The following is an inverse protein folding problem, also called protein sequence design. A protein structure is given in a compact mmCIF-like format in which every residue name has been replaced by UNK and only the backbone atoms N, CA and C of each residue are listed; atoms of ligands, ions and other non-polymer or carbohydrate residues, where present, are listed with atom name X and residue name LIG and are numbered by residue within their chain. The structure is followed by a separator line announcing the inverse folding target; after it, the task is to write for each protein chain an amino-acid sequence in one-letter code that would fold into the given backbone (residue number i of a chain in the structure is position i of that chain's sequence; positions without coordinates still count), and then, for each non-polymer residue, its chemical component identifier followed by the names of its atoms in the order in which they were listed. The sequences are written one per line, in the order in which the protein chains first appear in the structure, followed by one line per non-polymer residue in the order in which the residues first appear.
data_IF_880765785827
#
_entry.id   IF_880765785827
#
_cell.length_a   1.000
_cell.length_b   1.000
_cell.length_c   1.000
_cell.angle_alpha   90.00
_cell.angle_beta   90.00
_cell.angle_gamma   90.00
#
_symmetry.space_group_name_H-M   'P 1'
#
loop_
_entity.id
_entity.type
_entity.pdbx_description
1 polymer ?
#
# COMPACT_ATOMS: atom_id res chain seq x y z
N UNK A 1 13.28 -0.31 23.90
CA UNK A 1 13.71 1.08 24.20
C UNK A 1 11.94 1.88 24.07
N UNK A 2 11.41 1.91 22.92
CA UNK A 2 10.41 2.62 22.60
C UNK A 2 9.25 2.14 23.24
N UNK A 3 8.99 0.57 23.59
CA UNK A 3 7.72 0.16 24.73
C UNK A 3 8.06 0.85 25.79
N UNK A 4 9.45 0.79 26.30
CA UNK A 4 9.80 1.74 27.59
C UNK A 4 9.46 2.76 27.63
N UNK A 5 9.72 3.48 26.59
CA UNK A 5 9.29 5.15 26.80
C UNK A 5 7.63 4.91 27.10
N UNK A 6 6.71 4.23 26.22
CA UNK A 6 5.72 4.31 25.89
C UNK A 6 4.65 3.92 26.84
N UNK A 7 5.48 3.33 27.91
CA UNK A 7 4.68 3.16 29.38
C UNK A 7 4.93 4.82 30.29
N UNK A 8 6.30 5.26 29.92
CA UNK A 8 6.19 6.44 30.74
C UNK A 8 5.25 7.35 30.49
N UNK A 9 4.32 7.34 29.00
CA UNK A 9 3.23 8.90 28.82
C UNK A 9 2.06 7.77 29.26
N UNK A 10 1.16 8.70 29.37
CA UNK A 10 -0.19 8.82 29.62
C UNK A 10 -0.57 8.40 27.81
N UNK A 11 -1.20 7.00 28.03
CA UNK A 11 -1.66 6.65 26.72
C UNK A 11 -2.63 7.81 25.83
N UNK A 12 -3.20 8.50 26.16
CA UNK A 12 -4.06 9.35 25.42
C UNK A 12 -3.44 10.93 24.77
N UNK A 13 -2.28 10.71 25.43
CA UNK A 13 -1.11 11.81 25.09
C UNK A 13 -0.03 11.27 24.27
N UNK A 14 0.02 9.89 23.67
CA UNK A 14 0.63 9.65 22.93
C UNK A 14 0.41 9.22 21.91
N UNK A 15 1.42 9.67 20.44
CA UNK A 15 1.11 9.13 19.28
C UNK A 15 1.81 8.18 18.29
N UNK A 16 1.59 6.77 18.07
CA UNK A 16 2.34 6.06 17.12
C UNK A 16 2.06 6.15 15.97
N UNK A 17 2.62 6.51 14.91
CA UNK A 17 3.38 6.69 13.82
C UNK A 17 3.67 5.24 12.99
N UNK A 18 3.43 4.01 12.60
CA UNK A 18 3.31 3.57 11.97
C UNK A 18 4.39 2.48 12.91
N UNK A 19 4.18 2.43 14.44
CA UNK A 19 5.20 2.02 15.42
C UNK A 19 4.75 0.38 15.31
N UNK A 20 3.60 -0.22 14.74
CA UNK A 20 3.22 -1.61 14.83
C UNK A 20 2.53 -1.83 16.52
N UNK A 21 2.26 -3.00 16.88
CA UNK A 21 2.38 -2.83 18.58
C UNK A 21 3.29 -3.21 19.10
N UNK A 22 3.43 -2.24 20.60
CA UNK A 22 4.21 -1.99 21.22
C UNK A 22 3.74 -2.85 22.65
N UNK A 23 4.72 -3.46 23.17
CA UNK A 23 4.67 -4.47 24.02
C UNK A 23 4.15 -3.77 25.11
N UNK A 24 3.18 -4.32 26.28
CA UNK A 24 2.83 -3.37 27.25
C UNK A 24 1.81 -2.17 26.92
N UNK A 25 1.86 -1.85 25.91
CA UNK A 25 1.29 -0.52 25.51
C UNK A 25 -0.36 -0.60 26.64
N UNK A 26 -0.28 0.35 26.84
CA UNK A 26 -2.08 0.12 27.42
C UNK A 26 -3.07 0.94 26.89
N UNK A 27 -4.41 1.03 26.72
CA UNK A 27 -5.34 1.67 25.55
C UNK A 27 -4.86 2.38 25.78
N UNK A 28 -5.69 3.17 24.63
CA UNK A 28 -5.64 4.98 24.45
C UNK A 28 -4.83 5.59 23.85
N UNK A 29 -3.61 5.29 23.15
CA UNK A 29 -2.71 5.60 22.36
C UNK A 29 -3.07 5.82 21.14
N UNK A 30 -3.25 6.92 20.48
CA UNK A 30 -3.73 6.69 18.97
C UNK A 30 -2.69 6.72 18.11
N UNK A 31 -3.37 5.39 16.98
CA UNK A 31 -2.17 5.10 16.19
C UNK A 31 -2.42 5.51 14.93
N UNK A 32 -1.65 5.52 13.73
CA UNK A 32 -1.46 6.01 12.66
C UNK A 32 -0.94 4.53 11.57
N UNK A 33 -2.23 3.89 11.47
CA UNK A 33 -2.20 2.30 10.27
C UNK A 33 -1.99 2.96 9.41
N UNK A 34 -1.28 2.07 8.67
CA UNK A 34 -1.03 1.93 7.18
C UNK A 34 -1.67 0.72 5.91
N UNK A 35 -1.57 -0.30 6.63
CA UNK A 35 -2.14 -1.37 6.27
C UNK A 35 -3.39 -2.56 7.43
N UNK A 36 -4.47 -2.82 6.65
CA UNK A 36 -5.69 -3.87 7.10
C UNK A 36 -4.87 -4.70 8.33
N UNK A 37 -3.62 -5.26 8.26
CA UNK A 37 -3.67 -6.28 9.01
C UNK A 37 -2.73 -5.52 10.58
N UNK A 38 -3.09 -3.98 10.27
CA UNK A 38 -2.89 -3.16 11.38
C UNK A 38 -4.02 -2.79 12.59
N UNK A 39 -5.27 -3.32 12.13
CA UNK A 39 -6.57 -3.15 12.34
C UNK A 39 -6.81 -3.63 13.86
N UNK A 40 -7.01 -3.26 14.84
CA UNK A 40 -7.51 -3.72 15.96
C UNK A 40 -8.70 -3.37 16.59
N UNK A 41 -9.73 -2.32 15.87
CA UNK A 41 -10.71 -1.85 16.41
C UNK A 41 -11.07 -1.04 17.19
N UNK A 42 -9.65 -0.52 17.72
CA UNK A 42 -9.79 0.50 18.32
C UNK A 42 -9.98 1.52 17.87
N UNK A 43 -11.13 2.65 18.83
CA UNK A 43 -11.79 4.12 18.32
C UNK A 43 -10.62 5.17 18.19
N UNK A 44 -9.08 4.42 18.51
CA UNK A 44 -7.93 5.47 18.31
C UNK A 44 -7.27 5.42 17.60
N UNK A 45 -7.93 4.31 16.52
CA UNK A 45 -6.80 4.01 15.11
C UNK A 45 -7.39 5.04 14.18
N UNK A 46 -5.92 6.23 13.56
CA UNK A 46 -6.44 7.07 12.50
C UNK A 46 -5.44 6.49 11.46
N UNK A 47 -6.26 6.55 10.13
CA UNK A 47 -5.58 6.12 8.78
C UNK A 47 -4.61 7.56 8.55
N UNK A 48 -3.52 7.25 8.32
CA UNK A 48 -3.03 8.90 7.53
C UNK A 48 -2.88 9.29 6.50
N UNK A 49 -3.36 10.30 6.39
CA UNK A 49 -3.76 11.42 5.22
C UNK A 49 -4.82 10.37 4.13
N UNK A 50 -5.41 9.60 4.40
CA UNK A 50 -6.10 9.04 3.56
C UNK A 50 -7.22 9.39 2.69
N UNK A 51 -7.56 10.41 3.44
CA UNK A 51 -9.37 11.33 2.64
C UNK A 51 -8.78 12.04 2.25
N UNK A 52 -7.38 13.18 1.88
CA UNK A 52 -7.07 14.11 1.70
C UNK A 52 -6.62 14.26 0.03
N UNK A 53 -8.38 14.14 -0.14
CA UNK A 53 -8.18 14.52 -1.64
C UNK A 53 -8.46 16.04 -2.03
N UNK A 54 -8.36 16.78 -0.54
CA UNK A 54 -8.97 18.29 -0.23
C UNK A 54 -7.40 18.47 0.66
N UNK A 55 -6.78 19.30 0.02
CA UNK A 55 -5.27 19.86 0.34
C UNK A 55 -5.44 20.84 1.73
N UNK A 56 -6.89 21.36 2.23
CA UNK A 56 -7.51 21.90 3.33
C UNK A 56 -7.90 21.03 4.06
N UNK A 57 -7.98 19.57 4.17
CA UNK A 57 -8.19 18.85 4.40
C UNK A 57 -7.03 18.85 6.62
N UNK A 58 -7.83 18.95 7.82
CA UNK A 58 -6.76 18.59 8.52
C UNK A 58 -6.29 17.36 9.03
N UNK A 59 -4.40 17.81 9.42
CA UNK A 59 -3.83 16.76 9.77
C UNK A 59 -4.54 15.29 10.31
N UNK A 60 -3.81 13.92 9.69
CA UNK A 60 -3.84 12.41 10.26
C UNK A 60 -4.56 12.69 11.87
N UNK A 61 -4.33 13.37 12.66
CA UNK A 61 -4.65 13.25 14.33
C UNK A 61 -5.12 14.51 14.51
N UNK A 62 -6.03 15.15 13.54
CA UNK A 62 -6.67 16.71 13.77
C UNK A 62 -5.70 17.77 14.48
N UNK A 63 -6.74 18.42 15.57
CA UNK A 63 -6.60 19.71 16.02
C UNK A 63 -6.06 19.14 17.72
N UNK A 64 -5.64 17.49 17.51
CA UNK A 64 -4.90 16.70 18.55
C UNK A 64 -3.35 17.07 19.27
N UNK A 65 -3.09 17.31 19.85
CA UNK A 65 -1.64 17.95 20.31
C UNK A 65 -1.40 16.91 21.35
N UNK A 66 -0.12 15.82 20.98
CA UNK A 66 0.72 15.18 21.88
C UNK A 66 1.70 15.67 22.96
N UNK A 67 1.69 15.10 23.76
CA UNK A 67 3.31 15.17 24.66
C UNK A 67 4.49 13.71 23.79
N UNK A 68 3.87 13.11 23.34
CA UNK A 68 4.91 12.02 22.51
C UNK A 68 4.66 11.81 21.60
N UNK A 69 5.64 11.63 20.78
CA UNK A 69 5.02 10.56 19.05
C UNK A 69 5.96 9.76 18.85
N UNK A 70 6.18 8.60 18.48
CA UNK A 70 7.20 7.69 18.06
C UNK A 70 6.75 7.53 16.74
N UNK A 71 7.88 6.79 16.24
CA UNK A 71 7.83 6.67 14.64
C UNK A 71 8.97 5.27 14.69
N UNK A 72 8.22 4.56 13.80
CA UNK A 72 9.06 3.40 13.53
C UNK A 72 9.07 3.16 12.61
N UNK A 73 10.64 3.82 11.82
CA UNK A 73 10.49 4.07 9.93
C UNK A 73 10.39 2.12 9.60
N UNK A 74 9.63 2.21 8.54
CA UNK A 74 9.65 0.64 7.66
C UNK A 74 11.02 0.95 6.14
N UNK A 75 12.01 0.93 6.79
CA UNK A 75 12.98 1.18 5.52
C UNK A 75 12.94 0.85 4.46
N UNK A 76 11.92 -0.72 3.96
CA UNK A 76 11.62 -1.19 3.04
C UNK A 76 10.66 -0.40 2.22
N UNK A 77 9.93 0.46 2.78
CA UNK A 77 8.80 1.91 1.94
C UNK A 77 9.42 3.01 1.87
N UNK A 78 10.52 3.30 2.03
CA UNK A 78 12.10 3.91 1.09
C UNK A 78 11.94 4.85 2.24
N UNK A 79 12.84 6.00 1.97
CA UNK A 79 13.58 7.05 3.04
C UNK A 79 12.21 8.54 3.02
N UNK A 80 11.80 8.72 1.29
CA UNK A 80 10.37 9.55 1.64
C UNK A 80 9.54 9.17 2.79
N UNK A 81 8.96 7.76 2.32
CA UNK A 81 7.94 7.36 3.45
C UNK A 81 8.33 7.85 5.29
N UNK A 82 9.76 7.39 5.41
CA UNK A 82 10.56 7.39 6.86
C UNK A 82 10.29 8.80 7.21
N UNK A 83 10.58 10.20 6.12
CA UNK A 83 10.47 11.17 6.57
C UNK A 83 9.05 11.81 6.52
N UNK A 84 8.67 11.24 6.13
CA UNK A 84 6.91 11.71 5.78
C UNK A 84 6.47 11.35 7.33
N UNK A 85 6.79 9.94 8.21
CA UNK A 85 6.44 9.36 9.12
C UNK A 85 6.74 10.92 10.27
N UNK A 86 8.37 11.08 10.28
CA UNK A 86 8.85 12.00 11.15
C UNK A 86 7.37 13.36 11.02
N UNK A 87 7.63 13.84 9.74
CA UNK A 87 6.72 14.99 9.66
C UNK A 87 5.45 15.12 10.81
N UNK A 88 4.68 13.63 10.29
CA UNK A 88 2.99 13.72 11.02
C UNK A 88 3.76 13.02 12.00
N UNK A 89 4.56 13.20 12.65
CA UNK A 89 4.78 12.56 14.14
C UNK A 89 5.25 13.88 14.95
N UNK A 90 6.01 14.87 13.96
CA UNK A 90 6.18 15.92 14.71
C UNK A 90 4.97 17.11 14.61
N UNK A 91 4.12 17.69 13.82
CA UNK A 91 3.18 17.84 13.71
C UNK A 91 1.81 17.55 14.94
N UNK A 92 2.44 16.23 14.86
CA UNK A 92 1.07 15.63 16.18
C UNK A 92 1.71 16.70 17.32
N UNK A 93 2.58 16.79 17.37
CA UNK A 93 2.92 17.21 19.11
C UNK A 93 2.57 18.50 19.49
N UNK A 94 2.06 18.90 20.48
CA UNK A 94 2.24 19.81 21.18
C UNK A 94 3.80 20.44 21.86
N UNK A 95 3.73 22.32 21.83
CA UNK A 95 4.79 22.85 22.22
C UNK A 95 5.22 21.67 23.15
N UNK A 96 6.89 21.54 23.24
CA UNK A 96 7.35 20.79 24.43
C UNK A 96 7.66 19.48 24.65
N UNK A 97 6.74 19.02 23.24
CA UNK A 97 6.56 17.49 22.70
C UNK A 97 7.42 17.03 22.23
N UNK A 98 7.43 15.69 22.53
CA UNK A 98 8.92 14.57 22.22
C UNK A 98 8.59 13.72 20.92
N UNK A 99 9.53 13.80 19.57
CA UNK A 99 9.29 12.94 18.94
C UNK A 99 10.66 11.74 19.05
N UNK A 100 10.43 10.84 19.22
CA UNK A 100 11.20 9.12 19.19
C UNK A 100 11.43 8.64 18.30
N UNK A 101 12.02 8.45 17.81
CA UNK A 101 12.45 7.40 16.27
C UNK A 101 13.74 6.39 16.72
N UNK A 102 13.33 5.13 16.64
CA UNK A 102 14.08 4.15 16.77
C UNK A 102 14.47 3.27 15.56
N UNK A 103 15.63 3.63 14.71
CA UNK A 103 16.12 3.02 13.27
C UNK A 103 17.53 2.66 13.75
N UNK A 104 18.11 1.63 12.48
CA UNK A 104 19.52 1.24 12.87
C UNK A 104 20.26 2.12 11.88
N UNK A 105 21.55 1.99 12.46
CA UNK A 105 22.21 3.58 12.35
C UNK A 105 23.05 3.11 11.02
N UNK A 106 23.09 1.55 10.66
CA UNK A 106 23.78 1.22 8.90
C UNK A 106 22.62 1.69 8.40
N UNK A 107 21.13 1.46 8.13
CA UNK A 107 20.07 1.64 7.51
C UNK A 107 19.27 3.23 7.30
N UNK A 108 19.62 3.84 7.03
CA UNK A 108 19.63 5.62 7.03
C UNK A 108 18.77 5.89 8.67
N UNK A 109 19.68 5.27 9.92
CA UNK A 109 18.99 6.35 11.13
C UNK A 109 19.98 7.62 10.96
N UNK A 110 21.48 8.19 10.55
CA UNK A 110 21.96 9.39 10.14
C UNK A 110 20.80 10.07 9.45
N UNK A 111 20.50 9.54 8.26
CA UNK A 111 19.80 10.49 7.45
C UNK A 111 18.29 10.63 8.08
N UNK A 112 17.51 9.86 8.68
CA UNK A 112 16.62 9.82 9.46
C UNK A 112 16.61 11.37 10.94
N UNK A 113 17.72 11.25 11.61
CA UNK A 113 18.46 11.88 12.63
C UNK A 113 18.86 13.65 11.74
N UNK A 114 19.04 13.54 10.66
CA UNK A 114 19.15 14.66 10.20
C UNK A 114 17.78 15.54 9.46
N UNK A 115 16.93 14.46 9.22
CA UNK A 115 15.45 14.87 8.94
C UNK A 115 14.91 15.30 10.30
N UNK A 116 15.43 14.91 11.29
CA UNK A 116 14.52 15.31 12.46
C UNK A 116 14.91 16.59 13.24
N UNK A 117 16.46 16.53 12.80
CA UNK A 117 17.38 18.58 13.22
C UNK A 117 16.71 19.25 12.05
N UNK A 118 16.11 18.99 11.19
CA UNK A 118 16.30 19.96 9.90
C UNK A 118 14.31 20.59 10.36
N UNK A 119 13.63 19.74 11.04
CA UNK A 119 11.97 19.47 11.36
C UNK A 119 12.23 20.17 12.90
N UNK A 120 12.96 20.15 13.88
CA UNK A 120 13.12 21.02 14.80
C UNK A 120 13.94 21.56 15.58
N UNK A 121 15.06 21.84 14.95
CA UNK A 121 16.52 22.41 14.63
C UNK A 121 17.31 21.20 15.27
N UNK A 122 18.87 22.27 15.15
CA UNK A 122 19.88 21.48 15.73
C UNK A 122 19.89 20.51 17.15
N UNK A 123 19.76 21.51 17.73
CA UNK A 123 20.51 21.52 19.30
C UNK A 123 19.13 20.48 19.62
N UNK A 124 17.55 20.15 19.30
CA UNK A 124 16.93 19.93 19.51
C UNK A 124 17.13 18.35 19.33
N UNK A 125 17.99 17.53 18.80
CA UNK A 125 17.71 16.59 19.00
C UNK A 125 18.94 15.54 19.21
N UNK A 126 18.73 14.72 19.76
CA UNK A 126 20.01 13.70 20.48
C UNK A 126 19.83 12.10 20.68
N UNK A 127 20.73 11.15 20.89
CA UNK A 127 20.52 10.24 20.65
C UNK A 127 20.51 9.72 22.23
N UNK A 128 19.38 9.39 22.63
CA UNK A 128 18.72 8.75 23.82
C UNK A 128 18.87 7.15 24.49
N UNK A 129 19.44 6.56 23.59
CA UNK A 129 19.24 5.47 23.56
C UNK A 129 19.98 4.38 22.66
N UNK A 130 20.72 3.06 22.96
CA UNK A 130 21.41 2.75 22.17
C UNK A 130 21.21 0.79 22.01
N UNK A 131 20.73 -0.07 21.24
CA UNK A 131 20.27 -1.70 21.30
C UNK A 131 20.87 -1.96 20.17
N UNK A 132 21.10 -3.16 19.77
CA UNK A 132 21.57 -4.13 18.72
C UNK A 132 22.01 -3.40 17.34
N UNK A 133 22.23 -2.10 17.26
CA UNK A 133 22.49 -1.63 16.09
C UNK A 133 21.26 -0.40 15.82
N UNK A 134 20.51 -0.22 16.44
CA UNK A 134 19.68 0.53 16.44
C UNK A 134 20.26 2.07 17.46
N UNK A 135 19.52 3.14 17.25
CA UNK A 135 19.72 4.05 17.72
C UNK A 135 18.61 4.79 18.33
N UNK A 136 18.07 4.94 19.26
CA UNK A 136 16.82 5.76 19.80
C UNK A 136 17.05 7.70 19.59
N UNK A 137 16.84 7.94 18.70
CA UNK A 137 16.78 9.77 18.79
C UNK A 137 15.71 10.20 19.02
N UNK A 138 15.66 10.99 20.38
CA UNK A 138 14.82 12.06 20.62
C UNK A 138 14.95 13.51 20.26
N UNK A 139 13.80 13.87 19.68
CA UNK A 139 13.97 15.20 19.16
C UNK A 139 12.65 16.22 20.30
N UNK A 140 12.67 17.60 20.47
CA UNK A 140 11.66 18.17 21.46
C UNK A 140 10.86 19.62 20.30
N UNK A 141 9.92 19.83 20.14
CA UNK A 141 8.98 20.54 19.15
C UNK A 141 8.90 21.30 20.58
N UNK A 142 10.13 22.90 19.53
CA UNK A 142 10.17 24.25 20.29
C UNK A 142 10.19 24.77 19.11
N UNK A 143 10.57 26.22 19.43
CA UNK A 143 10.32 27.60 18.63
C UNK A 143 10.91 27.26 17.27
N UNK A 144 11.95 26.92 16.90
CA UNK A 144 12.70 26.65 16.11
C UNK A 144 12.34 25.33 15.15
N UNK A 145 10.97 24.94 15.48
CA UNK A 145 9.81 23.86 14.78
C UNK A 145 9.51 24.38 13.37
N UNK A 146 9.77 23.76 12.07
CA UNK A 146 9.53 24.03 10.77
C UNK A 146 8.19 23.38 10.09
N UNK A 147 7.42 24.06 10.50
CA UNK A 147 5.65 23.55 9.92
C UNK A 147 5.91 23.72 8.71
N UNK A 148 6.27 24.53 7.65
CA UNK A 148 6.02 24.41 6.48
C UNK A 148 7.06 23.32 5.55
N UNK A 149 7.67 22.58 6.37
CA UNK A 149 8.81 21.62 6.26
C UNK A 149 8.24 20.34 6.09
N UNK A 150 7.37 20.49 7.39
CA UNK A 150 6.52 19.14 7.83
C UNK A 150 5.48 18.92 6.94
N UNK A 151 5.01 19.91 6.94
CA UNK A 151 3.94 20.00 5.50
C UNK A 151 4.16 19.58 4.51
N UNK A 152 5.24 20.25 3.79
CA UNK A 152 6.15 19.60 2.18
C UNK A 152 6.42 18.25 2.38
N UNK A 153 6.73 17.71 3.68
CA UNK A 153 7.55 16.13 3.58
C UNK A 153 6.24 15.15 3.93
N UNK A 154 5.39 15.97 4.85
CA UNK A 154 4.07 14.97 5.07
C UNK A 154 2.78 15.10 3.73
N UNK A 155 2.79 15.71 3.10
CA UNK A 155 2.29 15.89 2.01
C UNK A 155 2.58 15.63 0.53
N UNK A 156 3.81 15.13 0.61
CA UNK A 156 4.51 14.64 -0.79
C UNK A 156 4.02 13.54 -2.05
N UNK A 157 3.78 14.45 -2.75
CA UNK A 157 3.04 13.48 -4.01
C UNK A 157 3.89 13.39 -5.04
N UNK A 158 3.11 12.34 -5.93
CA UNK A 158 3.89 12.26 -7.15
C UNK A 158 3.06 12.21 -8.29
N UNK A 159 2.91 12.69 -9.44
CA UNK A 159 2.22 12.02 -10.62
C UNK A 159 3.12 10.71 -11.41
N UNK A 160 2.40 9.81 -11.49
CA UNK A 160 2.79 8.61 -12.59
C UNK A 160 2.17 8.57 -14.09
N UNK A 161 2.57 8.78 -14.93
CA UNK A 161 2.23 8.86 -16.55
C UNK A 161 3.25 7.84 -17.18
N UNK A 162 2.43 6.83 -17.77
CA UNK A 162 2.93 5.78 -18.83
C UNK A 162 2.34 5.63 -19.93
N UNK A 163 3.32 4.85 -20.99
CA UNK A 163 2.54 5.05 -22.26
C UNK A 163 1.93 3.76 -22.16
N UNK A 164 2.17 2.41 -21.46
CA UNK A 164 1.41 1.38 -21.21
C UNK A 164 -0.06 1.47 -20.88
N UNK A 165 -0.58 2.86 -19.47
CA UNK A 165 -1.72 3.27 -19.23
C UNK A 165 -2.45 4.37 -20.19
N UNK A 166 -2.05 4.53 -21.24
CA UNK A 166 -2.45 5.06 -22.53
C UNK A 166 -2.69 6.72 -21.69
N UNK A 167 -3.85 7.22 -21.55
CA UNK A 167 -4.13 8.82 -21.00
C UNK A 167 -4.34 8.60 -19.77
N UNK A 168 -4.35 7.66 -18.69
CA UNK A 168 -4.18 7.81 -17.85
C UNK A 168 -3.28 8.45 -16.93
N UNK A 169 -3.88 9.41 -15.55
CA UNK A 169 -2.39 9.41 -14.61
C UNK A 169 -2.67 9.13 -13.60
N UNK A 170 -1.63 8.91 -12.79
CA UNK A 170 -2.32 8.26 -11.28
C UNK A 170 -1.23 9.35 -10.43
N UNK A 171 -1.90 9.18 -9.01
CA UNK A 171 -1.19 10.03 -8.32
C UNK A 171 -1.11 9.14 -7.43
N UNK A 172 0.17 9.57 -6.86
CA UNK A 172 0.89 8.79 -5.82
C UNK A 172 1.68 9.15 -4.82
N UNK A 173 1.57 8.48 -3.62
CA UNK A 173 2.61 9.54 -1.94
C UNK A 173 3.72 8.02 -1.62
N UNK A 174 4.84 8.59 -1.31
CA UNK A 174 5.55 7.51 -0.22
C UNK A 174 4.51 6.71 0.84
N UNK A 175 5.35 5.25 1.14
CA UNK A 175 4.45 4.48 1.40
C UNK A 175 3.88 3.35 0.17
N UNK A 176 3.69 3.68 -0.72
CA UNK A 176 2.84 2.85 -1.92
C UNK A 176 3.77 1.90 -2.71
N UNK A 177 3.25 1.12 -2.93
CA UNK A 177 4.25 0.46 -3.95
C UNK A 177 4.08 1.37 -5.57
N UNK A 178 5.23 1.09 -6.63
CA UNK A 178 5.53 2.10 -7.64
C UNK A 178 5.23 3.45 -7.30
N UNK A 179 5.93 3.94 -6.52
CA UNK A 179 5.45 5.75 -5.96
C UNK A 179 6.11 6.73 -7.03
N UNK A 180 6.88 6.26 -7.99
CA UNK A 180 7.64 7.39 -8.76
C UNK A 180 7.55 6.88 -10.54
N UNK A 181 7.08 5.60 -10.59
CA UNK A 181 6.64 5.15 -11.80
C UNK A 181 5.83 4.09 -11.71
N UNK A 182 5.68 3.56 -12.80
CA UNK A 182 4.59 2.13 -13.63
C UNK A 182 5.97 1.15 -12.99
N UNK A 183 5.66 -0.32 -12.22
CA UNK A 183 6.26 -1.15 -12.51
C UNK A 183 6.68 -1.46 -13.87
N UNK A 184 8.04 -2.21 -13.94
CA UNK A 184 8.26 -3.16 -15.42
C UNK A 184 7.49 -4.05 -15.63
N UNK A 185 6.86 -5.25 -14.23
CA UNK A 185 6.08 -6.53 -13.88
C UNK A 185 4.46 -6.22 -14.45
N UNK A 186 4.06 -4.58 -13.80
CA UNK A 186 2.58 -4.00 -14.21
C UNK A 186 2.55 -3.73 -15.78
N UNK A 187 3.50 -3.46 -16.44
CA UNK A 187 3.71 -2.71 -17.52
C UNK A 187 3.75 -4.20 -18.28
N UNK A 188 4.41 -4.85 -17.94
CA UNK A 188 4.61 -6.33 -19.01
C UNK A 188 2.92 -7.39 -18.88
N UNK A 189 2.40 -7.32 -18.28
CA UNK A 189 0.96 -7.58 -17.52
C UNK A 189 -0.01 -7.30 -18.42
N UNK A 190 0.02 -5.93 -18.36
CA UNK A 190 -0.72 -4.76 -19.03
C UNK A 190 -0.67 -4.92 -20.62
N UNK A 191 0.45 -5.21 -21.19
CA UNK A 191 0.63 -5.43 -23.09
C UNK A 191 0.57 -7.03 -22.98
N UNK A 192 0.96 -7.59 -22.63
CA UNK A 192 0.03 -9.46 -22.24
C UNK A 192 -0.92 -9.12 -22.42
N UNK A 193 -2.21 -9.03 -21.70
CA UNK A 193 -3.10 -8.93 -21.05
C UNK A 193 -4.30 -8.02 -22.45
N UNK A 194 -3.51 -7.12 -22.76
CA UNK A 194 -4.27 -6.16 -23.74
C UNK A 194 -3.80 -7.14 -25.27
N UNK A 195 -2.42 -7.95 -25.39
CA UNK A 195 -2.70 -8.70 -26.55
C UNK A 195 -3.78 -10.11 -26.86
N UNK A 196 -4.22 -10.62 -25.45
CA UNK A 196 -4.76 -11.75 -24.90
C UNK A 196 -6.14 -10.63 -25.75
N UNK A 197 -6.50 -9.86 -25.33
CA UNK A 197 -7.64 -9.40 -25.56
C UNK A 197 -8.31 -8.95 -26.53
N UNK A 198 -7.36 -8.36 -27.38
CA UNK A 198 -7.26 -8.23 -28.95
C UNK A 198 -7.52 -9.46 -29.68
N UNK A 199 -7.16 -10.26 -29.30
CA UNK A 199 -6.72 -12.16 -29.51
C UNK A 199 -8.21 -12.72 -29.87
N UNK A 200 -8.62 -12.29 -28.34
CA UNK A 200 -10.31 -12.79 -28.13
C UNK A 200 -11.49 -12.38 -28.74
N UNK A 201 -11.36 -10.83 -28.94
CA UNK A 201 -12.16 -9.63 -29.60
C UNK A 201 -12.32 -10.25 -30.90
N UNK A 202 -10.87 -10.62 -31.75
CA UNK A 202 -10.86 -10.96 -33.30
C UNK A 202 -11.41 -12.28 -33.23
N UNK A 203 -11.26 -13.22 -32.50
CA UNK A 203 -11.70 -14.27 -32.61
C UNK A 203 -13.89 -14.43 -31.65
N UNK A 204 -13.94 -12.91 -32.01
CA UNK A 204 -15.43 -12.87 -31.78
C UNK A 204 -15.92 -13.12 -30.20
N UNK A 205 -15.03 -12.92 -29.30
CA UNK A 205 -15.42 -13.60 -28.03
C UNK A 205 -15.69 -12.30 -27.34
N UNK A 206 -17.21 -12.29 -26.14
CA UNK A 206 -17.49 -11.44 -25.59
C UNK A 206 -16.31 -10.70 -24.78
N UNK A 207 -16.07 -9.26 -24.95
CA UNK A 207 -14.86 -8.92 -23.89
C UNK A 207 -15.69 -9.02 -22.24
N UNK A 208 -14.66 -9.37 -21.19
CA UNK A 208 -14.72 -9.36 -20.13
C UNK A 208 -15.55 -8.02 -18.94
N UNK A 209 -16.53 -8.48 -18.69
CA UNK A 209 -17.65 -7.58 -17.90
C UNK A 209 -17.47 -7.08 -15.96
N UNK A 210 -16.75 -8.09 -15.85
CA UNK A 210 -16.13 -7.89 -14.22
C UNK A 210 -14.86 -8.48 -14.13
N UNK A 211 -14.07 -7.38 -13.86
CA UNK A 211 -12.90 -7.96 -13.38
C UNK A 211 -12.18 -7.78 -11.94
N UNK A 212 -11.09 -8.88 -11.67
CA UNK A 212 -10.39 -8.47 -10.08
C UNK A 212 -9.13 -7.94 -10.67
N UNK A 213 -8.96 -6.74 -9.55
CA UNK A 213 -7.37 -6.16 -9.56
C UNK A 213 -6.95 -6.75 -8.11
N UNK A 214 -6.20 -7.58 -7.79
CA UNK A 214 -5.64 -8.34 -6.50
C UNK A 214 -4.71 -7.37 -6.62
N UNK A 215 -4.33 -7.31 -5.05
CA UNK A 215 -2.92 -6.11 -4.74
C UNK A 215 -3.11 -5.17 -5.74
N UNK A 216 -4.13 -4.53 -5.65
CA UNK A 216 -3.68 -3.54 -7.13
C UNK A 216 -2.99 -2.19 -6.83
N UNK A 217 -2.28 -2.24 -5.75
CA UNK A 217 -1.02 -0.91 -4.97
C UNK A 217 -2.31 0.41 -5.67
N UNK A 218 -1.74 1.30 -6.05
CA UNK A 218 -2.53 2.05 -6.47
C UNK A 218 -3.53 2.53 -7.70
N UNK A 219 -3.62 1.19 -8.07
CA UNK A 219 -4.56 1.16 -8.69
C UNK A 219 -4.41 0.84 -10.29
N UNK A 220 -2.94 0.82 -10.94
CA UNK A 220 -2.78 0.82 -12.13
C UNK A 220 -3.54 -0.29 -13.21
N UNK A 221 -3.39 -1.35 -12.72
CA UNK A 221 -4.49 -2.35 -13.81
C UNK A 221 -5.63 -2.62 -13.57
N UNK A 222 -6.32 -2.09 -12.33
CA UNK A 222 -8.01 -2.22 -12.00
C UNK A 222 -8.07 -0.10 -13.08
N UNK A 223 -7.63 0.82 -12.97
CA UNK A 223 -8.04 2.07 -13.75
C UNK A 223 -7.91 1.60 -15.33
N UNK A 224 -6.66 1.08 -15.86
CA UNK A 224 -6.47 0.55 -17.14
C UNK A 224 -7.74 -0.83 -17.58
N UNK A 225 -7.45 -1.67 -17.05
CA UNK A 225 -9.28 -2.40 -17.10
C UNK A 225 -10.30 -1.99 -17.43
N UNK A 226 -10.82 -0.81 -16.54
CA UNK A 226 -11.57 -0.41 -16.45
C UNK A 226 -11.87 0.53 -17.81
N UNK A 227 -10.50 1.53 -18.43
CA UNK A 227 -10.63 2.17 -19.43
C UNK A 227 -10.58 1.75 -20.69
N UNK A 228 -9.58 -0.02 -20.54
CA UNK A 228 -10.12 -0.54 -21.61
C UNK A 228 -11.10 -1.17 -22.41
N UNK A 229 -11.53 -1.36 -20.86
CA UNK A 229 -12.79 -2.44 -21.46
C UNK A 229 -14.17 -1.73 -20.94
N UNK A 230 -14.84 -0.91 -21.76
CA UNK A 230 -16.09 -0.03 -21.36
C UNK A 230 -16.80 -0.50 -20.76
N UNK A 231 -17.65 -1.58 -20.89
CA UNK A 231 -18.66 -1.48 -20.02
C UNK A 231 -18.21 -2.65 -18.50
N UNK A 232 -16.46 -2.84 -18.10
CA UNK A 232 -16.72 -4.05 -17.13
C UNK A 232 -16.59 -2.82 -16.14
N UNK A 233 -17.04 -3.72 -14.58
CA UNK A 233 -16.75 -3.25 -13.38
C UNK A 233 -15.63 -4.38 -12.75
N UNK A 234 -15.12 -3.73 -12.45
CA UNK A 234 -13.75 -3.67 -11.48
C UNK A 234 -13.72 -3.98 -10.20
N UNK A 235 -13.37 -4.69 -9.42
CA UNK A 235 -13.09 -5.18 -8.01
C UNK A 235 -11.41 -4.80 -7.86
N UNK A 236 -11.10 -3.74 -6.91
CA UNK A 236 -9.71 -3.58 -6.50
C UNK A 236 -9.66 -3.74 -5.42
N UNK A 237 -8.63 -5.03 -4.99
CA UNK A 237 -8.56 -5.23 -3.68
C UNK A 237 -7.07 -5.27 -3.20
N UNK A 238 -6.69 -4.73 -2.09
CA UNK A 238 -5.77 -4.22 -1.46
C UNK A 238 -5.36 -3.70 -0.18
N UNK A 239 -4.17 -4.60 0.74
CA UNK A 239 -4.20 -4.34 2.07
C UNK A 239 -3.38 -2.82 2.89
N UNK A 240 -2.59 -1.68 1.77
CA UNK A 240 -2.70 -0.71 2.07
C UNK A 240 -3.21 -0.15 1.94
N UNK A 241 -3.32 0.60 2.94
CA UNK A 241 -5.26 1.82 3.38
C UNK A 241 -4.69 3.00 2.73
N UNK A 242 -3.34 3.43 2.26
CA UNK A 242 -2.72 4.58 1.67
C UNK A 242 -3.99 4.30 0.19
N UNK A 243 -2.91 3.21 -0.43
CA UNK A 243 -3.19 2.58 -1.67
C UNK A 243 -4.38 2.97 -2.10
N UNK A 244 -5.54 1.72 -1.03
CA UNK A 244 -6.75 2.33 -1.15
C UNK A 244 -7.37 3.52 -1.39
N UNK A 245 -7.35 4.23 -0.67
CA UNK A 245 -7.35 5.63 -0.89
C UNK A 245 -6.76 6.68 -1.95
N UNK A 246 -5.59 5.95 -2.51
CA UNK A 246 -5.40 6.54 -3.86
C UNK A 246 -6.30 5.83 -5.56
N UNK A 247 -6.05 4.69 -4.91
CA UNK A 247 -7.09 3.70 -6.45
C UNK A 247 -8.59 4.57 -5.90
N UNK A 248 -9.18 4.83 -4.98
CA UNK A 248 -10.04 6.13 -5.28
C UNK A 248 -10.10 7.34 -5.70
N UNK A 249 -9.28 7.69 -5.57
CA UNK A 249 -8.74 9.17 -5.87
C UNK A 249 -8.25 9.12 -7.49
N UNK A 250 -7.73 8.21 -7.57
CA UNK A 250 -7.58 7.99 -9.08
C UNK A 250 -8.15 7.80 -9.89
N UNK A 251 -9.45 6.95 -9.43
CA UNK A 251 -10.34 6.61 -10.20
C UNK A 251 -11.45 7.75 -10.39
N UNK A 252 -11.48 8.25 -9.35
CA UNK A 252 -12.43 9.81 -9.64
C UNK A 252 -11.42 10.65 -10.93
N UNK A 253 -10.10 10.88 -10.41
CA UNK A 253 -9.21 12.10 -11.18
C UNK A 253 -9.61 11.50 -12.59
N UNK A 254 -9.21 10.12 -13.00
CA UNK A 254 -9.53 9.55 -14.47
C UNK A 254 -11.32 9.04 -14.92
N UNK A 255 -12.12 9.45 -14.21
CA UNK A 255 -13.94 9.32 -14.36
C UNK A 255 -14.48 8.18 -14.26
N UNK A 256 -13.48 7.31 -13.74
CA UNK A 256 -13.76 5.86 -13.35
C UNK A 256 -14.27 5.60 -12.35
N UNK A 257 -14.46 6.15 -11.13
CA UNK A 257 -15.00 5.87 -9.71
C UNK A 257 -16.48 4.89 -9.85
N UNK A 258 -17.19 5.20 -10.74
CA UNK A 258 -18.68 4.38 -10.89
C UNK A 258 -18.45 3.02 -11.27
N UNK A 259 -17.06 2.80 -11.81
CA UNK A 259 -16.93 1.80 -12.56
C UNK A 259 -15.48 0.84 -11.55
N UNK A 260 -14.84 1.13 -10.43
CA UNK A 260 -13.98 0.93 -9.49
C UNK A 260 -14.08 0.84 -8.71
N UNK A 261 -14.47 -0.32 -8.12
CA UNK A 261 -15.01 -0.46 -6.22
C UNK A 261 -13.46 -1.14 -5.71
N UNK A 262 -13.10 -0.69 -4.79
CA UNK A 262 -12.06 -0.40 -4.00
C UNK A 262 -12.40 -1.78 -2.88
N UNK A 263 -12.35 -2.46 -2.45
CA UNK A 263 -11.94 -3.56 -1.01
C UNK A 263 -10.77 -3.49 -0.46
N UNK A 264 -10.99 -3.09 0.68
CA UNK A 264 -10.21 -3.15 1.88
C UNK A 264 -9.82 -4.47 2.50
N UNK A 265 -8.34 -5.33 1.75
CA UNK A 265 -8.69 -6.90 2.46
C UNK A 265 -7.16 -7.35 2.38
N UNK A 266 -6.39 -8.13 2.81
CA UNK A 266 -5.58 -8.51 3.26
C UNK A 266 -5.66 -10.07 2.24
N UNK A 267 -5.10 -9.75 1.02
CA UNK A 267 -5.66 -10.62 -0.04
C UNK A 267 -7.12 -10.88 -0.63
N UNK A 268 -7.49 -12.60 -1.09
CA UNK A 268 -8.92 -12.17 -1.58
C UNK A 268 -9.67 -12.28 -0.60
N UNK A 269 -10.89 -11.42 -0.27
CA UNK A 269 -12.04 -12.05 0.76
C UNK A 269 -12.89 -12.74 -0.40
N UNK A 270 -14.02 -13.38 0.86
CA UNK A 270 -15.02 -14.18 0.67
C UNK A 270 -15.30 -13.23 -0.84
N UNK A 271 -15.71 -14.38 -2.36
CA UNK A 271 -16.63 -13.58 -2.93
C UNK A 271 -18.43 -13.30 -2.77
N UNK A 272 -18.64 -12.20 -3.13
CA UNK A 272 -20.18 -12.62 -2.87
C UNK A 272 -20.74 -13.23 -3.67
N UNK A 273 -22.07 -13.12 -3.29
CA UNK A 273 -22.40 -14.41 -4.00
C UNK A 273 -23.21 -13.62 -5.71
N UNK A 274 -22.96 -14.12 -7.02
CA UNK A 274 -23.08 -13.72 -8.29
C UNK A 274 -21.99 -12.94 -8.61
N UNK A 275 -21.18 -12.36 -7.72
CA UNK A 275 -19.82 -11.78 -8.13
C UNK A 275 -18.70 -12.09 -8.99
N UNK A 276 -18.96 -13.25 -9.79
CA UNK A 276 -17.73 -14.05 -9.96
C UNK A 276 -17.30 -13.36 -11.66
N UNK A 277 -16.22 -13.16 -11.58
CA UNK A 277 -15.46 -12.17 -12.48
C UNK A 277 -14.73 -12.96 -13.66
N UNK A 278 -14.59 -12.98 -15.07
CA UNK A 278 -14.34 -13.23 -15.95
C UNK A 278 -12.76 -13.34 -16.62
N UNK A 279 -12.24 -12.27 -15.71
CA UNK A 279 -10.53 -11.49 -15.77
C UNK A 279 -10.59 -11.25 -14.19
N UNK A 280 -9.21 -11.83 -13.48
CA UNK A 280 -8.36 -11.47 -12.63
C UNK A 280 -6.96 -11.28 -12.82
N UNK A 281 -6.99 -10.43 -12.54
CA UNK A 281 -5.14 -9.55 -12.67
C UNK A 281 -4.38 -9.66 -11.49
N UNK A 282 -3.24 -9.98 -11.34
CA UNK A 282 -2.71 -9.99 -10.28
C UNK A 282 -0.92 -10.34 -10.69
N UNK A 283 -0.41 -8.66 -9.86
CA UNK A 283 0.69 -8.46 -9.68
C UNK A 283 1.11 -8.76 -8.18
N UNK A 284 1.61 -10.11 -7.52
CA UNK A 284 1.74 -10.49 -6.52
C UNK A 284 2.96 -9.47 -5.52
N UNK A 285 3.16 -9.61 -4.13
CA UNK A 285 4.17 -9.00 -3.93
C UNK A 285 5.22 -9.52 -3.76
N UNK A 286 6.73 -9.26 -4.27
CA UNK A 286 7.76 -10.11 -4.87
C UNK A 286 8.24 -10.82 -3.35
N UNK A 287 8.26 -10.45 -2.32
CA UNK A 287 8.75 -11.35 -1.16
C UNK A 287 7.72 -11.81 -0.44
N UNK A 288 6.46 -12.51 -0.92
CA UNK A 288 5.44 -13.35 -0.48
C UNK A 288 6.14 -14.65 -0.20
N UNK A 289 6.02 -15.29 1.09
CA UNK A 289 5.88 -16.63 1.44
C UNK A 289 4.97 -17.67 0.53
N UNK A 290 5.60 -18.90 1.14
CA UNK A 290 4.61 -19.68 0.08
C UNK A 290 2.96 -19.85 0.37
N UNK A 291 2.50 -19.49 1.75
CA UNK A 291 0.99 -19.52 2.33
C UNK A 291 -0.03 -18.37 1.66
N UNK A 292 0.81 -17.03 1.71
CA UNK A 292 1.03 -16.14 1.44
C UNK A 292 0.00 -16.21 -0.16
N UNK A 293 1.47 -16.33 -0.79
CA UNK A 293 1.11 -16.97 -2.51
C UNK A 293 0.12 -17.98 -3.09
N UNK A 294 0.08 -18.95 -2.63
CA UNK A 294 -1.28 -20.07 -2.47
C UNK A 294 -2.41 -19.46 -2.06
N UNK A 295 -2.41 -18.59 -1.06
CA UNK A 295 -3.97 -17.86 -0.64
C UNK A 295 -3.71 -16.62 -2.03
N UNK A 296 -3.05 -16.08 -2.53
CA UNK A 296 -3.45 -14.88 -3.46
C UNK A 296 -3.28 -15.31 -4.91
N UNK A 297 -2.84 -17.13 -4.86
CA UNK A 297 -3.28 -17.72 -6.37
C UNK A 297 -4.36 -18.90 -6.65
N UNK A 298 -5.01 -19.02 -5.81
CA UNK A 298 -6.59 -19.34 -5.09
C UNK A 298 -7.70 -18.83 -5.33
N UNK A 299 -8.23 -18.27 -6.74
CA UNK A 299 -8.71 -17.25 -7.25
C UNK A 299 -9.88 -18.00 -7.52
N UNK A 300 -9.55 -19.51 -7.65
CA UNK A 300 -11.55 -20.48 -7.84
C UNK A 300 -12.71 -19.91 -7.12
N UNK A 301 -12.86 -19.20 -6.42
CA UNK A 301 -14.08 -19.13 -5.60
C UNK A 301 -14.20 -17.74 -6.60
N UNK A 302 -13.25 -17.12 -6.82
CA UNK A 302 -13.75 -15.23 -7.46
C UNK A 302 -14.28 -15.86 -9.33
N UNK A 303 -13.79 -16.92 -9.70
CA UNK A 303 -13.61 -16.39 -11.30
C UNK A 303 -14.65 -17.66 -11.76
N UNK A 304 -15.44 -16.99 -12.60
CA UNK A 304 -16.65 -17.45 -13.87
C UNK A 304 -16.36 -18.56 -14.28
N UNK A 305 -17.16 -19.79 -14.37
CA UNK A 305 -16.62 -20.94 -15.58
C UNK A 305 -16.45 -20.03 -16.69
N UNK A 306 -14.79 -20.56 -17.19
CA UNK A 306 -14.15 -20.37 -18.29
C UNK A 306 -13.45 -19.25 -18.24
N UNK A 307 -13.78 -18.35 -16.59
CA UNK A 307 -13.02 -17.55 -16.61
C UNK A 307 -11.15 -17.28 -16.18
N UNK A 308 -10.45 -16.89 -16.44
CA UNK A 308 -9.06 -17.06 -16.25
C UNK A 308 -8.23 -15.57 -15.37
N UNK A 309 -7.02 -16.23 -14.93
CA UNK A 309 -6.16 -15.18 -13.80
C UNK A 309 -4.95 -14.83 -14.74
N UNK A 310 -5.12 -13.68 -14.95
CA UNK A 310 -3.33 -12.99 -15.62
C UNK A 310 -2.37 -12.60 -15.02
N UNK A 311 -1.15 -12.84 -14.31
CA UNK A 311 -0.43 -12.72 -13.56
C UNK A 311 0.64 -12.23 -13.57
N UNK A 312 1.60 -11.63 -13.01
CA UNK A 312 3.24 -11.00 -13.53
C UNK A 312 3.62 -11.83 -12.13
N UNK A 313 5.06 -12.70 -12.45
CA UNK A 313 6.26 -12.83 -11.71
C UNK A 313 7.87 -12.90 -11.88
N UNK A 314 8.56 -12.38 -11.09
CA UNK A 314 9.96 -12.20 -11.53
C UNK A 314 10.68 -13.79 -11.77
N UNK A 315 10.15 -14.49 -10.91
CA UNK A 315 10.31 -16.21 -10.69
C UNK A 315 9.03 -17.02 -10.64
N UNK A 316 9.29 -17.71 -12.13
CA UNK A 316 7.65 -18.33 -12.17
C UNK A 316 7.67 -19.84 -11.17
N UNK A 317 8.86 -20.25 -11.23
CA UNK A 317 8.51 -21.72 -10.47
C UNK A 317 7.54 -22.08 -9.68
N UNK A 318 7.59 -21.14 -8.26
CA UNK A 318 6.48 -21.41 -7.37
C UNK A 318 5.15 -21.00 -7.77
N UNK A 319 5.14 -20.45 -8.51
CA UNK A 319 3.47 -19.68 -8.84
C UNK A 319 2.97 -20.75 -9.95
N UNK A 320 4.07 -21.54 -10.58
CA UNK A 320 3.45 -23.01 -11.51
C UNK A 320 3.20 -24.12 -10.86
N UNK A 321 3.76 -24.53 -9.84
CA UNK A 321 3.94 -25.26 -8.71
C UNK A 321 2.83 -25.11 -8.08
N UNK A 322 2.32 -23.75 -7.49
CA UNK A 322 1.15 -24.22 -7.11
C UNK A 322 -0.08 -23.97 -7.86
N UNK A 323 -0.04 -23.05 -8.85
CA UNK A 323 -1.25 -23.27 -9.95
C UNK A 323 -1.54 -24.69 -10.26
N UNK A 324 -0.73 -25.52 -10.77
CA UNK A 324 -0.36 -26.45 -11.07
C UNK A 324 -1.31 -27.50 -9.72
N UNK A 325 -0.51 -27.41 -9.01
CA UNK A 325 -1.44 -28.14 -7.77
C UNK A 325 -3.26 -27.83 -7.62
N UNK A 326 -3.15 -26.46 -7.97
CA UNK A 326 -4.66 -26.13 -7.91
C UNK A 326 -5.50 -26.62 -8.63
N UNK A 327 -4.75 -27.38 -9.74
CA UNK A 327 -5.62 -28.15 -10.55
C UNK A 327 -5.44 -26.92 -12.16
N UNK A 328 -4.81 -26.00 -12.20
CA UNK A 328 -5.10 -24.86 -13.24
C UNK A 328 -3.95 -25.28 -14.94
N UNK A 329 -4.67 -24.89 -15.89
CA UNK A 329 -3.44 -25.10 -17.22
C UNK A 329 -3.75 -23.59 -17.72
N UNK A 330 -1.89 -23.84 -17.21
CA UNK A 330 -1.13 -22.61 -17.11
C UNK A 330 -0.85 -22.54 -18.90
N UNK A 331 -0.57 -20.93 -19.33
CA UNK A 331 0.17 -20.45 -20.39
C UNK A 331 0.79 -19.77 -20.43
N UNK A 332 1.81 -19.25 -20.65
CA UNK A 332 2.67 -17.99 -20.74
C UNK A 332 4.15 -17.83 -20.69
N UNK A 333 4.61 -16.68 -20.70
CA UNK A 333 6.15 -16.94 -21.03
C UNK A 333 6.90 -15.50 -20.63
N UNK A 334 8.08 -15.51 -20.97
CA UNK A 334 8.90 -14.25 -20.07
C UNK A 334 8.81 -12.91 -21.51
N UNK A 335 8.44 -11.56 -20.68
CA UNK A 335 8.25 -10.48 -21.32
C UNK A 335 9.41 -9.65 -20.67
N UNK A 336 10.35 -8.89 -21.21
CA UNK A 336 10.67 -7.47 -20.47
C UNK A 336 11.51 -8.12 -19.01
N UNK A 337 11.83 -9.54 -18.90
CA UNK A 337 12.50 -9.82 -17.85
C UNK A 337 11.85 -10.66 -16.69
N UNK A 338 9.93 -10.49 -16.98
CA UNK A 338 9.11 -10.71 -16.05
C UNK A 338 8.34 -11.83 -17.05
N UNK A 339 7.87 -13.02 -16.09
CA UNK A 339 6.94 -13.78 -16.63
C UNK A 339 5.48 -13.50 -16.35
N UNK A 340 4.64 -13.48 -17.73
CA UNK A 340 3.28 -13.52 -17.50
C UNK A 340 3.03 -14.87 -17.32
N UNK A 341 1.98 -14.95 -16.97
CA UNK A 341 1.20 -16.24 -16.72
C UNK A 341 -0.36 -16.24 -16.75
N UNK A 342 -1.09 -17.25 -17.93
CA UNK A 342 -2.32 -16.99 -17.57
C UNK A 342 -2.72 -18.46 -17.30
N UNK A 343 -3.53 -18.54 -16.60
CA UNK A 343 -4.02 -19.60 -15.61
C UNK A 343 -5.68 -19.61 -15.66
N UNK A 344 -5.96 -21.01 -16.39
CA UNK A 344 -7.16 -21.24 -16.46
C UNK A 344 -7.92 -22.56 -15.49
N UNK A 345 -8.89 -22.43 -14.38
CA UNK A 345 -9.56 -23.57 -13.98
C UNK A 345 -10.36 -24.59 -14.64
N UNK A 346 -10.31 -25.82 -14.74
CA UNK A 346 -11.36 -26.52 -14.64
C UNK A 346 -12.53 -26.50 -14.29
N UNK A 347 -13.87 -26.79 -15.07
CA UNK A 347 -14.96 -26.83 -14.48
C UNK A 347 -15.14 -27.85 -13.56
N UNK A 348 -15.12 -27.32 -12.26
CA UNK A 348 -15.26 -27.93 -10.91
C UNK A 348 -16.57 -29.48 -11.26
N UNK A 349 -16.34 -30.58 -11.56
CA UNK A 349 -17.27 -31.28 -11.36
C UNK A 349 -18.13 -31.63 -10.02
N UNK A 350 -19.31 -31.11 -10.14
CA UNK A 350 -20.34 -30.93 -8.67
C UNK A 350 -19.95 -32.56 -8.17
N UNK A 351 -19.80 -32.60 -6.95
CA UNK A 351 -19.50 -33.63 -5.75
C UNK A 351 -20.98 -33.91 -5.59
#
# INVERSE_FOLDING_TARGET
MLAEIARTVEPRALALVHCGDLPGLRAGATRLILDVRERTGSPHECIADLGREDPSAPPPFGDARFEAAMVWPRAHLGKDFSEACLALGALALAEGGRLYCAARKQKGGKSLARTMRALLGDEAVEVVGRDRGYHLYRGVRGPDFRAELADELSTRSYEIRDPALGQLALDSRPGVFCRRELDAGTRALIAVTDAILRRDDAAGSAPPRRVLDLCAGIGPLALWAASRLEHAQVVAVESNLRACALIRHNAARNQLEQRVRVIEHDGPPEPEPKAAVELALLNPPTHADAATLTRLLDLRPWLAPGGRMILVVSRPHRAVEILTELGAEIEGGERDGYFVLQARFGRRRPT
#
